data_IF_543995393995
#
_entry.id   IF_543995393995
#
_cell.length_a   1.000
_cell.length_b   1.000
_cell.length_c   1.000
_cell.angle_alpha   90.00
_cell.angle_beta   90.00
_cell.angle_gamma   90.00
#
_symmetry.space_group_name_H-M   'P 1'
#
loop_
_entity.id
_entity.type
_entity.pdbx_description
1 polymer ?
#
# COMPACT_ATOMS: atom_id res chain seq x y z
N UNK A 1 76.79 68.78 -16.67
CA UNK A 1 78.14 67.81 -17.22
C UNK A 1 77.51 66.72 -17.27
N UNK A 2 78.10 65.69 -18.04
CA UNK A 2 78.40 64.20 -18.52
C UNK A 2 76.67 63.46 -18.53
N UNK A 3 76.09 62.86 -19.37
CA UNK A 3 76.44 61.54 -20.25
C UNK A 3 76.33 60.48 -19.26
N UNK A 4 75.06 59.25 -19.74
CA UNK A 4 75.37 58.73 -20.88
C UNK A 4 74.33 57.64 -21.23
N UNK A 5 73.84 57.09 -22.52
CA UNK A 5 72.77 56.46 -23.22
C UNK A 5 73.55 55.30 -23.40
N UNK A 6 73.12 54.34 -24.03
CA UNK A 6 72.04 53.57 -23.90
C UNK A 6 71.91 51.56 -23.48
N UNK A 7 70.95 51.06 -23.94
CA UNK A 7 70.99 49.54 -24.25
C UNK A 7 69.23 49.28 -24.77
N UNK A 8 68.79 48.99 -25.77
CA UNK A 8 68.35 48.16 -26.33
C UNK A 8 68.38 47.00 -25.68
N UNK A 9 67.03 46.50 -25.43
CA UNK A 9 66.87 44.30 -25.63
C UNK A 9 65.42 44.52 -25.68
N UNK A 10 64.93 43.66 -27.08
CA UNK A 10 64.11 43.29 -27.53
C UNK A 10 63.73 42.10 -26.66
N UNK A 11 62.82 41.55 -26.04
CA UNK A 11 62.36 40.27 -25.47
C UNK A 11 60.87 39.98 -26.08
N UNK A 12 60.64 39.30 -26.72
CA UNK A 12 59.57 38.41 -27.77
C UNK A 12 58.63 37.94 -26.59
N UNK A 13 57.67 38.54 -26.34
CA UNK A 13 56.62 38.30 -25.57
C UNK A 13 55.27 37.17 -25.88
N UNK A 14 55.37 35.62 -25.62
CA UNK A 14 54.76 34.46 -26.30
C UNK A 14 53.62 34.71 -25.70
N UNK A 15 52.90 34.41 -26.43
CA UNK A 15 51.59 34.82 -25.98
C UNK A 15 50.97 33.22 -25.60
N UNK A 16 50.62 32.92 -24.35
CA UNK A 16 49.97 31.63 -24.03
C UNK A 16 48.90 32.60 -23.90
N UNK A 17 48.03 31.54 -25.00
CA UNK A 17 46.49 31.58 -24.52
C UNK A 17 46.04 30.59 -23.86
N UNK A 18 45.62 31.07 -22.63
CA UNK A 18 44.91 30.44 -21.70
C UNK A 18 43.52 30.29 -22.01
N UNK A 19 42.90 28.52 -22.91
CA UNK A 19 41.66 28.24 -22.73
C UNK A 19 41.01 28.54 -21.69
N UNK A 20 40.27 29.73 -21.18
CA UNK A 20 39.50 29.12 -20.30
C UNK A 20 38.20 28.95 -20.58
N UNK A 21 38.39 27.10 -20.60
CA UNK A 21 37.20 26.59 -20.58
C UNK A 21 35.90 27.19 -19.41
N UNK A 22 34.97 27.79 -19.95
CA UNK A 22 33.71 28.06 -19.28
C UNK A 22 33.22 26.69 -18.58
N UNK A 23 33.24 26.13 -17.60
CA UNK A 23 32.72 25.24 -17.00
C UNK A 23 31.19 25.82 -16.49
N UNK A 24 30.25 25.67 -17.76
CA UNK A 24 28.77 26.00 -17.26
C UNK A 24 28.53 25.66 -15.97
N UNK A 25 27.91 26.03 -15.12
CA UNK A 25 27.23 25.48 -13.83
C UNK A 25 26.62 23.91 -14.51
N UNK A 26 26.52 23.37 -14.08
CA UNK A 26 25.41 22.17 -14.73
C UNK A 26 24.47 22.83 -13.58
N UNK A 27 23.07 23.09 -14.24
CA UNK A 27 21.64 23.48 -13.88
C UNK A 27 21.58 22.30 -12.45
N UNK A 28 21.59 22.43 -11.53
CA UNK A 28 21.40 21.55 -10.12
C UNK A 28 19.69 21.28 -10.40
N UNK A 29 19.99 20.39 -10.94
CA UNK A 29 18.32 19.38 -11.51
C UNK A 29 17.41 19.64 -10.10
N UNK A 30 16.32 19.89 -10.16
CA UNK A 30 15.87 20.56 -8.30
C UNK A 30 15.01 19.21 -8.47
N UNK A 31 15.39 18.90 -6.96
CA UNK A 31 15.33 17.39 -6.56
C UNK A 31 13.96 17.45 -6.23
N UNK A 32 13.04 16.59 -6.56
CA UNK A 32 11.84 16.04 -7.19
C UNK A 32 11.60 15.26 -5.32
N UNK A 33 10.78 15.55 -4.58
CA UNK A 33 10.75 14.99 -2.84
C UNK A 33 8.89 14.56 -3.03
N UNK A 34 9.08 13.33 -2.89
CA UNK A 34 7.91 12.72 -2.23
C UNK A 34 7.04 12.47 -1.30
N UNK A 35 6.01 12.56 -0.65
CA UNK A 35 6.21 11.91 0.17
C UNK A 35 5.07 10.45 0.49
N UNK A 36 5.45 9.47 1.11
CA UNK A 36 4.80 7.91 0.93
C UNK A 36 4.20 7.58 2.57
N UNK A 37 2.96 7.43 2.32
CA UNK A 37 2.43 7.65 3.59
C UNK A 37 1.64 6.16 3.75
N UNK A 38 2.06 5.55 4.96
CA UNK A 38 0.64 4.19 5.64
C UNK A 38 0.61 4.42 6.59
N UNK A 39 -0.42 3.44 7.39
CA UNK A 39 -0.91 2.97 8.65
C UNK A 39 -0.09 1.99 9.30
N UNK A 40 0.27 1.91 8.57
CA UNK A 40 1.45 0.24 9.07
C UNK A 40 2.58 0.90 10.26
N UNK A 41 2.87 -0.12 11.08
CA UNK A 41 4.48 -0.39 11.76
C UNK A 41 5.71 -0.41 10.70
N UNK A 42 6.62 0.14 11.49
CA UNK A 42 7.81 -0.01 10.58
C UNK A 42 8.84 -1.41 10.19
N UNK A 43 7.91 -2.46 10.87
CA UNK A 43 8.47 -3.50 10.95
C UNK A 43 7.83 -4.70 10.03
N UNK A 44 6.66 -3.82 9.23
CA UNK A 44 5.88 -4.79 8.59
C UNK A 44 6.00 -4.72 7.09
N UNK A 45 5.96 -5.87 6.07
CA UNK A 45 6.47 -5.78 4.52
C UNK A 45 6.32 -4.95 4.24
N UNK A 46 5.01 -4.60 4.23
CA UNK A 46 4.41 -3.45 3.54
C UNK A 46 5.59 -1.88 3.63
N UNK A 47 5.84 -1.90 4.90
CA UNK A 47 6.91 -1.11 5.31
C UNK A 47 8.41 -0.87 3.98
N UNK A 48 8.68 -2.22 4.80
CA UNK A 48 10.32 -2.46 3.91
C UNK A 48 9.94 -2.75 2.81
N UNK A 49 8.88 -2.84 1.75
CA UNK A 49 8.97 -2.85 0.79
C UNK A 49 9.21 -1.50 0.29
N UNK A 50 7.69 -0.42 0.91
CA UNK A 50 8.02 1.31 0.50
C UNK A 50 9.55 1.60 0.57
N UNK A 51 10.05 1.53 1.78
CA UNK A 51 11.60 1.76 2.00
C UNK A 51 12.45 1.31 0.57
N UNK A 52 12.20 -0.31 0.25
CA UNK A 52 12.96 -0.68 -0.83
C UNK A 52 12.51 0.12 -2.34
N UNK A 53 11.60 0.44 -2.03
CA UNK A 53 11.37 1.31 -3.46
C UNK A 53 11.85 2.67 -3.13
N UNK A 54 11.57 3.11 -2.10
CA UNK A 54 12.32 4.68 -2.32
C UNK A 54 13.46 4.61 -2.47
N UNK A 55 14.30 3.56 -1.71
CA UNK A 55 16.14 3.71 -2.29
C UNK A 55 16.51 3.43 -3.59
N UNK A 56 15.40 2.49 -4.23
CA UNK A 56 16.00 2.00 -5.76
C UNK A 56 15.40 2.76 -6.93
N UNK A 57 14.54 3.97 -6.21
CA UNK A 57 14.27 5.27 -7.29
C UNK A 57 15.14 5.93 -7.24
N UNK A 58 16.02 6.47 -5.46
CA UNK A 58 16.69 7.34 -5.70
C UNK A 58 17.73 7.26 -5.70
N UNK A 59 18.42 5.82 -5.89
CA UNK A 59 19.70 5.40 -6.87
C UNK A 59 19.62 5.50 -8.48
N UNK A 60 18.22 5.01 -9.12
CA UNK A 60 17.82 4.59 -10.61
C UNK A 60 17.79 6.37 -10.84
N UNK A 61 17.12 7.06 -10.04
CA UNK A 61 17.35 8.72 -10.57
C UNK A 61 18.54 9.71 -9.93
N UNK A 62 19.89 8.68 -10.04
CA UNK A 62 20.82 9.70 -9.24
C UNK A 62 20.54 10.38 -8.11
N UNK A 63 19.53 10.28 -7.39
CA UNK A 63 19.40 11.42 -6.33
C UNK A 63 18.24 12.26 -6.66
N UNK A 64 17.89 12.49 -7.96
CA UNK A 64 16.72 13.57 -8.47
C UNK A 64 15.45 13.24 -7.94
N UNK A 65 14.70 11.92 -7.37
CA UNK A 65 14.07 11.87 -6.55
C UNK A 65 13.92 10.88 -5.21
N UNK A 66 13.64 11.74 -4.28
CA UNK A 66 13.13 11.68 -3.42
C UNK A 66 12.25 10.68 -2.44
N UNK A 67 11.76 10.01 -1.93
CA UNK A 67 10.41 9.48 -1.53
C UNK A 67 11.18 9.27 0.00
N UNK A 68 10.22 10.08 0.77
CA UNK A 68 10.29 9.67 2.41
C UNK A 68 8.64 8.90 2.41
N UNK A 69 8.94 8.01 3.47
CA UNK A 69 7.91 6.94 3.88
C UNK A 69 7.82 7.40 5.39
N UNK A 70 6.37 8.02 5.97
CA UNK A 70 6.02 7.83 6.73
C UNK A 70 5.23 7.17 7.33
N UNK A 71 5.12 6.25 8.70
CA UNK A 71 4.70 4.91 9.06
C UNK A 71 3.65 5.69 9.57
N UNK A 72 2.68 4.95 10.36
CA UNK A 72 1.72 4.69 11.66
C UNK A 72 0.81 6.45 11.12
N UNK A 73 0.26 6.45 10.24
CA UNK A 73 -0.72 7.64 10.06
C UNK A 73 -0.23 9.04 10.42
N UNK A 74 1.14 9.11 10.26
CA UNK A 74 1.66 10.01 10.40
C UNK A 74 1.49 11.16 9.55
N UNK A 75 0.90 11.36 8.61
CA UNK A 75 0.25 12.07 7.23
C UNK A 75 -1.13 12.06 7.71
N UNK A 76 -1.74 11.37 8.62
CA UNK A 76 -3.48 11.04 8.16
C UNK A 76 -3.89 9.83 8.12
N UNK A 77 -5.35 9.58 8.37
CA UNK A 77 -5.95 8.11 8.15
C UNK A 77 -5.53 7.86 6.69
N UNK A 78 -5.56 6.72 6.21
CA UNK A 78 -5.59 6.43 4.78
C UNK A 78 -6.85 6.84 4.02
N UNK A 79 -7.66 6.84 4.17
CA UNK A 79 -9.04 7.80 3.29
C UNK A 79 -8.69 9.16 3.04
N UNK A 80 -8.06 10.13 4.16
CA UNK A 80 -7.79 11.34 4.10
C UNK A 80 -6.46 11.61 3.27
N UNK A 81 -5.28 10.45 3.23
CA UNK A 81 -3.96 10.72 2.35
C UNK A 81 -4.65 10.53 0.89
N UNK A 82 -5.52 9.52 0.77
CA UNK A 82 -6.41 9.42 -0.80
C UNK A 82 -6.65 10.46 -1.05
N UNK A 83 -7.42 11.58 -0.24
CA UNK A 83 -8.68 12.36 -0.55
C UNK A 83 -7.15 13.81 -0.96
N UNK A 84 -6.32 13.78 -0.54
CA UNK A 84 -5.14 14.74 -0.42
C UNK A 84 -4.51 14.16 -1.89
N UNK A 85 -4.08 13.22 -2.27
CA UNK A 85 -3.88 12.81 -3.57
C UNK A 85 -4.39 13.21 -4.49
N UNK A 86 -6.16 13.15 -4.44
CA UNK A 86 -6.75 13.44 -5.48
C UNK A 86 -6.94 14.88 -5.75
N UNK A 87 -6.64 15.71 -4.76
CA UNK A 87 -6.54 17.10 -4.25
C UNK A 87 -5.38 17.44 -5.31
N UNK A 88 -4.40 16.84 -5.74
CA UNK A 88 -3.10 17.22 -6.24
C UNK A 88 -1.72 17.26 -5.11
N UNK A 89 -1.79 16.85 -4.30
CA UNK A 89 -0.96 17.22 -3.08
C UNK A 89 0.53 15.79 -3.75
N UNK A 90 1.63 16.10 -3.32
CA UNK A 90 2.38 15.76 -3.71
C UNK A 90 3.19 14.18 -2.47
N UNK A 91 2.18 13.20 -2.35
CA UNK A 91 2.19 12.18 -1.51
C UNK A 91 1.61 11.20 -2.25
N UNK A 92 2.35 9.83 -2.15
CA UNK A 92 1.71 8.50 -2.20
C UNK A 92 1.05 7.74 -0.91
N UNK A 93 0.59 6.85 -0.77
CA UNK A 93 0.08 5.99 -0.05
C UNK A 93 0.27 4.53 -0.05
N UNK A 94 0.26 3.81 0.91
CA UNK A 94 -0.42 2.63 0.62
C UNK A 94 -1.29 2.21 1.05
N UNK A 95 -2.31 1.86 -0.18
CA UNK A 95 -3.60 1.77 0.54
C UNK A 95 -4.57 0.54 0.10
N UNK A 96 -5.40 0.53 0.38
CA UNK A 96 -6.55 -0.85 0.54
C UNK A 96 -7.53 -0.82 -0.92
N UNK A 97 -7.60 -1.62 -1.75
CA UNK A 97 -8.39 -1.11 -3.38
C UNK A 97 -9.74 -0.82 -2.50
N UNK A 98 -10.22 -1.08 -1.56
CA UNK A 98 -11.63 -0.67 -0.70
C UNK A 98 -11.53 0.81 -0.13
N UNK A 99 -10.65 1.03 -0.23
CA UNK A 99 -10.50 2.73 0.08
C UNK A 99 -10.59 4.12 -1.86
N UNK A 100 -10.66 3.01 -2.36
CA UNK A 100 -10.55 3.37 -3.81
C UNK A 100 -11.68 3.56 -4.16
N UNK A 101 -12.21 2.25 -3.58
CA UNK A 101 -14.11 2.46 -4.22
C UNK A 101 -14.63 3.51 -3.66
N UNK A 102 -13.85 4.11 -2.80
CA UNK A 102 -14.80 5.77 -2.95
C UNK A 102 -15.22 6.40 -4.13
N UNK A 103 -14.01 6.10 -4.91
CA UNK A 103 -13.58 7.31 -5.86
C UNK A 103 -14.69 6.46 -7.29
N UNK A 104 -13.44 5.14 -7.20
CA UNK A 104 -14.38 4.21 -8.22
C UNK A 104 -14.86 3.01 -7.51
N UNK A 105 -16.81 3.23 -7.49
CA UNK A 105 -17.02 2.01 -6.57
C UNK A 105 -16.29 0.59 -7.32
N UNK A 106 -16.23 0.10 -8.40
CA UNK A 106 -16.12 -1.58 -8.93
C UNK A 106 -14.96 -1.78 -8.49
N UNK A 107 -13.50 -1.31 -8.07
CA UNK A 107 -12.33 -1.36 -7.60
C UNK A 107 -12.92 -2.52 -6.05
N UNK A 108 -13.69 -2.15 -5.64
CA UNK A 108 -14.30 -2.69 -3.91
C UNK A 108 -14.16 -3.67 -4.33
N UNK A 109 -14.58 -4.31 -5.18
CA UNK A 109 -14.80 -5.97 -5.57
C UNK A 109 -13.49 -6.94 -4.94
N UNK A 110 -12.19 -6.21 -5.39
CA UNK A 110 -11.03 -6.86 -4.87
C UNK A 110 -10.73 -7.09 -3.36
N UNK A 111 -11.68 -6.47 -2.73
CA UNK A 111 -11.74 -7.21 -1.48
C UNK A 111 -13.27 -7.77 -1.09
N UNK A 112 -13.56 -8.59 -1.95
CA UNK A 112 -14.73 -9.52 -1.69
C UNK A 112 -13.93 -10.64 -0.69
N UNK A 113 -15.52 -11.24 -0.09
CA UNK A 113 -14.59 -11.69 0.82
C UNK A 113 -14.53 -13.30 0.36
N UNK A 114 -13.37 -14.07 0.31
CA UNK A 114 -13.13 -15.31 -0.68
C UNK A 114 -12.58 -15.35 -1.83
N UNK A 115 -12.44 -14.26 -2.74
CA UNK A 115 -12.71 -13.83 -3.73
C UNK A 115 -11.65 -14.33 -4.55
N UNK A 116 -10.66 -14.50 -4.11
CA UNK A 116 -9.05 -14.82 -4.56
C UNK A 116 -8.49 -15.33 -3.79
N UNK A 117 -7.98 -16.44 -3.67
CA UNK A 117 -6.98 -17.19 -2.76
C UNK A 117 -5.84 -17.77 -3.14
N UNK A 118 -5.11 -17.19 -4.08
CA UNK A 118 -3.78 -17.10 -4.16
C UNK A 118 -3.36 -15.72 -4.59
N UNK A 119 -2.08 -15.22 -4.91
CA UNK A 119 -1.13 -14.43 -5.74
C UNK A 119 -1.25 -14.82 -7.02
N UNK A 120 -1.23 -15.65 -7.49
CA UNK A 120 -1.19 -16.09 -8.77
C UNK A 120 -2.92 -15.70 -9.35
N UNK A 121 -3.85 -16.08 -8.67
CA UNK A 121 -5.13 -15.89 -9.28
C UNK A 121 -5.49 -14.14 -8.75
N UNK A 122 -4.87 -13.44 -8.32
CA UNK A 122 -4.84 -11.83 -8.37
C UNK A 122 -4.06 -11.41 -9.08
N UNK A 123 -2.93 -11.93 -9.62
CA UNK A 123 -2.06 -11.51 -10.81
C UNK A 123 -2.72 -12.08 -11.80
N UNK A 124 -3.32 -13.02 -12.22
CA UNK A 124 -4.51 -12.80 -13.24
C UNK A 124 -5.51 -11.74 -13.65
N UNK A 125 -6.39 -11.35 -12.33
CA UNK A 125 -7.02 -10.22 -12.30
C UNK A 125 -6.48 -8.28 -12.63
N UNK A 126 -5.28 -8.20 -12.37
CA UNK A 126 -4.81 -7.34 -12.50
C UNK A 126 -4.29 -7.75 -14.24
N UNK A 127 -3.72 -8.97 -14.68
CA UNK A 127 -3.74 -8.73 -16.27
C UNK A 127 -4.64 -8.87 -17.01
N UNK A 128 -5.97 -8.77 -16.33
CA UNK A 128 -7.43 -8.58 -17.20
C UNK A 128 -7.60 -7.12 -17.78
N UNK A 129 -8.47 -7.17 -18.86
CA UNK A 129 -9.29 -5.88 -19.33
C UNK A 129 -10.11 -5.30 -18.53
N UNK A 130 -10.47 -6.01 -17.42
CA UNK A 130 -11.84 -5.17 -16.41
C UNK A 130 -10.57 -4.67 -16.17
N UNK A 131 -9.65 -5.33 -15.32
CA UNK A 131 -8.65 -3.90 -14.53
C UNK A 131 -7.90 -3.01 -15.21
N UNK A 132 -7.37 -3.28 -16.48
CA UNK A 132 -7.05 -2.08 -17.07
C UNK A 132 -8.26 -1.28 -17.51
N UNK A 133 -9.30 -1.34 -17.51
CA UNK A 133 -10.14 -0.07 -17.89
C UNK A 133 -10.58 0.36 -16.43
N UNK A 134 -10.39 -0.67 -15.37
CA UNK A 134 -10.80 0.26 -14.12
C UNK A 134 -9.67 0.89 -13.20
N UNK A 135 -8.07 0.58 -13.76
CA UNK A 135 -7.00 1.37 -13.61
C UNK A 135 -7.32 2.82 -14.89
N UNK A 136 -7.79 2.94 -15.50
CA UNK A 136 -7.83 3.99 -16.45
C UNK A 136 -9.48 4.94 -15.96
N UNK A 137 -10.00 4.24 -15.18
CA UNK A 137 -11.14 5.22 -14.44
C UNK A 137 -10.76 5.14 -13.18
N UNK A 138 -9.71 5.40 -13.11
CA UNK A 138 -8.89 5.53 -11.51
C UNK A 138 -7.77 6.32 -11.94
N UNK A 139 -7.31 6.54 -12.79
CA UNK A 139 -6.45 7.78 -13.68
C UNK A 139 -7.93 9.21 -14.27
N UNK A 140 -8.97 8.74 -14.72
CA UNK A 140 -9.63 10.13 -14.49
C UNK A 140 -10.29 10.23 -13.02
N UNK A 141 -10.15 9.37 -11.91
CA UNK A 141 -10.59 9.89 -10.94
C UNK A 141 -9.65 10.78 -10.07
N UNK A 142 -8.41 10.71 -10.87
CA UNK A 142 -7.45 11.31 -10.18
C UNK A 142 -6.13 11.03 -9.49
N UNK A 143 -5.99 9.55 -10.19
CA UNK A 143 -5.05 8.61 -9.29
C UNK A 143 -4.42 7.95 -10.51
N UNK A 144 -2.91 7.67 -10.14
CA UNK A 144 -2.20 7.21 -11.14
C UNK A 144 -1.64 5.70 -10.00
N UNK A 145 -1.87 4.53 -10.13
CA UNK A 145 -1.21 3.38 -9.65
C UNK A 145 0.15 3.34 -10.07
N UNK A 146 0.75 3.24 -9.01
CA UNK A 146 2.13 3.26 -9.14
C UNK A 146 2.66 1.44 -8.91
N UNK A 147 1.94 1.00 -8.07
CA UNK A 147 1.70 -0.32 -7.84
C UNK A 147 0.49 -1.12 -7.85
N UNK A 148 0.14 -2.41 -7.76
CA UNK A 148 -1.35 -2.76 -7.55
C UNK A 148 -0.38 -3.92 -7.31
N UNK A 149 0.38 -4.60 -7.14
CA UNK A 149 1.16 -6.28 -6.87
C UNK A 149 1.28 -6.68 -5.56
N UNK A 150 1.04 -6.14 -4.71
CA UNK A 150 1.59 -5.94 -3.32
C UNK A 150 0.40 -7.20 -2.53
N UNK A 151 1.01 -8.64 -2.63
CA UNK A 151 0.24 -9.25 -1.48
C UNK A 151 0.68 -8.52 -0.03
N UNK A 152 -0.46 -8.38 0.59
CA UNK A 152 -0.59 -8.14 1.86
C UNK A 152 -1.02 -9.31 2.81
N UNK A 153 -1.42 -10.43 2.78
CA UNK A 153 -1.41 -11.24 3.61
C UNK A 153 -3.25 -12.25 3.67
N UNK A 154 -3.23 -13.06 3.98
CA UNK A 154 -4.31 -13.75 4.45
C UNK A 154 -4.73 -13.12 5.60
N UNK A 155 -6.42 -12.21 5.66
CA UNK A 155 -6.64 -11.66 7.15
C UNK A 155 -7.58 -12.75 7.84
N UNK A 156 -7.61 -12.25 9.57
CA UNK A 156 -7.48 -13.41 10.20
C UNK A 156 -8.27 -12.62 11.37
N UNK A 157 -9.23 -13.19 12.28
CA UNK A 157 -10.03 -12.90 13.33
C UNK A 157 -9.00 -12.88 14.64
N UNK A 158 -8.92 -11.88 15.75
CA UNK A 158 -7.78 -11.73 16.54
C UNK A 158 -9.49 -11.30 18.08
N UNK A 159 -9.50 -12.68 18.90
CA UNK A 159 -10.70 -12.53 20.22
C UNK A 159 -9.94 -12.40 21.22
N UNK A 160 -10.70 -12.55 22.29
CA UNK A 160 -10.45 -13.09 23.99
C UNK A 160 -11.23 -14.65 23.57
N UNK A 161 -11.61 -14.94 22.55
CA UNK A 161 -12.55 -16.55 22.66
C UNK A 161 -12.32 -16.73 21.36
N UNK A 162 -12.24 -17.90 21.00
CA UNK A 162 -12.17 -19.11 19.81
C UNK A 162 -13.75 -18.40 19.09
N UNK A 163 -13.39 -18.45 17.63
CA UNK A 163 -14.83 -18.03 16.50
C UNK A 163 -14.04 -19.18 15.34
N UNK A 164 -14.97 -20.02 15.44
CA UNK A 164 -14.93 -21.00 14.87
C UNK A 164 -15.84 -21.41 13.67
N UNK A 165 -17.23 -20.55 13.55
CA UNK A 165 -18.61 -20.67 12.91
C UNK A 165 -19.03 -19.09 13.17
N UNK A 166 -19.61 -18.98 12.13
CA UNK A 166 -20.81 -17.46 11.90
C UNK A 166 -21.60 -17.77 13.69
N UNK A 167 -21.93 -18.96 13.71
CA UNK A 167 -22.64 -18.76 15.16
C UNK A 167 -21.73 -17.91 16.07
N UNK A 168 -20.89 -18.44 16.35
CA UNK A 168 -19.98 -17.98 17.60
C UNK A 168 -19.50 -16.45 17.62
N UNK A 169 -19.52 -16.03 16.40
CA UNK A 169 -19.04 -14.54 16.00
C UNK A 169 -20.54 -13.61 16.41
N UNK A 170 -21.95 -14.62 16.10
CA UNK A 170 -22.94 -13.39 16.24
C UNK A 170 -23.42 -12.57 17.01
N UNK A 171 -23.36 -11.44 17.24
CA UNK A 171 -23.94 -10.36 18.04
C UNK A 171 -22.32 -9.85 18.12
N UNK A 172 -21.28 -10.64 18.04
CA UNK A 172 -20.16 -10.05 18.96
C UNK A 172 -19.72 -8.44 18.08
N UNK A 173 -18.96 -7.86 18.58
CA UNK A 173 -18.49 -6.09 18.06
C UNK A 173 -17.45 -6.00 17.59
N UNK A 174 -17.24 -6.38 16.40
CA UNK A 174 -15.51 -6.83 15.24
C UNK A 174 -15.27 -5.16 15.16
N UNK A 175 -14.11 -4.74 15.54
CA UNK A 175 -13.51 -3.74 14.30
C UNK A 175 -12.92 -3.76 13.10
N UNK A 176 -13.67 -2.98 12.11
CA UNK A 176 -13.29 -3.17 10.76
C UNK A 176 -12.72 -1.66 10.54
N UNK A 177 -12.18 -1.75 9.93
CA UNK A 177 -11.58 -0.54 8.25
C UNK A 177 -12.86 0.19 8.14
N UNK A 178 -12.88 1.98 7.65
CA UNK A 178 -14.34 2.54 7.17
C UNK A 178 -14.31 1.76 6.09
N UNK A 179 -14.95 0.98 5.15
CA UNK A 179 -14.46 0.18 4.33
C UNK A 179 -16.25 -0.35 4.44
N UNK A 180 -17.16 -0.80 3.06
CA UNK A 180 -18.45 -0.92 3.12
C UNK A 180 -18.25 -2.76 2.94
N UNK A 181 -17.14 -2.95 1.73
CA UNK A 181 -16.97 -4.26 1.97
C UNK A 181 -16.73 -5.34 3.50
N UNK A 182 -15.78 -4.51 4.19
CA UNK A 182 -15.88 -5.04 5.14
C UNK A 182 -16.88 -5.43 6.23
N UNK A 183 -17.47 -3.64 6.67
CA UNK A 183 -18.93 -3.93 6.98
C UNK A 183 -20.80 -4.93 6.33
N UNK A 184 -19.90 -4.73 5.64
CA UNK A 184 -21.21 -6.01 4.74
C UNK A 184 -21.12 -7.39 5.22
N UNK A 185 -19.23 -7.55 5.11
CA UNK A 185 -18.92 -8.83 5.17
C UNK A 185 -19.41 -9.12 6.76
N UNK A 186 -19.15 -8.48 7.62
CA UNK A 186 -19.14 -8.97 9.16
C UNK A 186 -20.42 -8.62 9.41
N UNK A 187 -21.44 -7.95 8.85
CA UNK A 187 -22.70 -8.18 8.84
C UNK A 187 -23.65 -9.13 8.58
N UNK A 188 -23.07 -10.09 7.86
CA UNK A 188 -23.18 -11.19 6.77
C UNK A 188 -22.91 -12.29 7.53
N UNK A 189 -21.61 -12.32 8.38
CA UNK A 189 -21.21 -13.28 9.09
C UNK A 189 -22.04 -13.02 10.58
N UNK A 190 -22.86 -12.51 11.34
CA UNK A 190 -23.78 -12.23 12.29
C UNK A 190 -23.12 -11.36 13.54
N UNK A 191 -21.16 -10.37 12.72
CA UNK A 191 -21.54 -9.48 13.62
C UNK A 191 -21.83 -8.02 13.65
N UNK A 192 -21.71 -7.79 14.71
CA UNK A 192 -21.76 -6.27 15.12
C UNK A 192 -20.47 -5.38 14.31
N UNK A 193 -20.05 -5.21 13.04
CA UNK A 193 -19.31 -4.29 12.37
C UNK A 193 -18.89 -2.55 13.45
N UNK A 194 -17.91 -2.31 13.66
CA UNK A 194 -17.58 -1.11 14.48
C UNK A 194 -16.34 -0.54 13.61
N UNK A 195 -16.56 0.62 13.24
CA UNK A 195 -15.16 1.05 12.01
C UNK A 195 -14.58 2.02 13.15
N UNK A 196 -12.96 1.84 13.54
CA UNK A 196 -12.63 2.66 13.96
C UNK A 196 -11.18 2.24 13.06
N UNK A 197 -9.94 3.79 13.15
CA UNK A 197 -8.91 3.87 12.49
C UNK A 197 -8.30 2.63 13.32
N UNK A 198 -7.04 2.60 12.23
CA UNK A 198 -5.98 1.47 12.87
C UNK A 198 -4.89 1.90 13.80
N UNK A 199 -4.70 2.99 13.64
CA UNK A 199 -3.58 3.79 15.45
C UNK A 199 -4.69 3.80 16.26
N UNK A 200 -6.48 3.18 16.77
CA UNK A 200 -7.21 3.20 17.66
C UNK A 200 -7.14 2.26 18.15
N UNK A 201 -6.89 0.96 16.82
CA UNK A 201 -8.01 -0.33 17.79
C UNK A 201 -6.82 -0.69 18.38
N UNK A 202 -5.46 -0.65 19.00
CA UNK A 202 -5.34 -1.11 20.17
C UNK A 202 -5.77 -0.92 21.34
N UNK A 203 -6.21 0.70 21.56
CA UNK A 203 -7.19 0.77 22.88
C UNK A 203 -8.23 0.82 22.37
N UNK A 204 -8.79 0.85 21.70
CA UNK A 204 -10.47 0.32 21.66
C UNK A 204 -10.45 -1.29 21.94
N UNK A 205 -9.55 -1.93 21.52
CA UNK A 205 -9.67 -3.70 22.04
C UNK A 205 -9.16 -3.98 23.57
N UNK A 206 -8.05 -2.59 23.99
CA UNK A 206 -8.18 -2.73 25.50
C UNK A 206 -9.18 -2.27 26.52
N UNK A 207 -9.72 -1.22 26.01
CA UNK A 207 -11.09 -0.94 26.74
C UNK A 207 -12.56 -1.45 26.53
N UNK A 208 -12.44 -2.17 25.20
CA UNK A 208 -13.28 -3.63 25.02
C UNK A 208 -14.93 -2.50 24.61
N UNK A 209 -13.95 -1.39 23.72
CA UNK A 209 -15.40 -0.68 22.75
C UNK A 209 -15.36 -2.08 21.88
N UNK A 210 -14.71 -2.58 20.86
CA UNK A 210 -14.83 -3.68 20.19
C UNK A 210 -13.61 -4.76 21.03
N UNK A 211 -14.91 -6.09 20.93
CA UNK A 211 -14.52 -7.45 21.27
C UNK A 211 -13.03 -7.77 20.30
N UNK A 212 -13.27 -8.00 19.24
CA UNK A 212 -12.52 -8.47 18.49
C UNK A 212 -11.86 -7.19 16.95
N UNK A 213 -10.83 -8.00 16.31
CA UNK A 213 -10.56 -6.95 15.30
C UNK A 213 -9.81 -8.14 13.93
N UNK A 214 -9.84 -7.88 13.04
CA UNK A 214 -8.97 -8.41 12.13
C UNK A 214 -7.79 -7.77 11.12
N UNK A 215 -7.14 -8.67 11.30
CA UNK A 215 -5.58 -8.01 10.28
C UNK A 215 -4.96 -9.43 9.48
N UNK A 216 -3.84 -9.10 8.50
CA UNK A 216 -2.93 -10.35 8.15
C UNK A 216 -2.16 -10.32 9.86
N UNK A 217 -1.22 -11.63 9.65
CA UNK A 217 -0.19 -11.77 10.91
C UNK A 217 0.82 -10.84 10.91
N UNK A 218 1.51 -10.08 10.23
CA UNK A 218 2.21 -9.29 10.35
C UNK A 218 1.67 -7.79 11.21
N UNK A 219 0.58 -7.48 10.84
CA UNK A 219 -0.24 -6.44 11.52
C UNK A 219 -0.85 -7.09 12.48
N UNK A 220 -1.38 -7.97 12.85
CA UNK A 220 -1.69 -8.30 14.35
C UNK A 220 -0.09 -7.60 15.25
N UNK A 221 0.89 -8.46 14.42
CA UNK A 221 2.18 -8.46 15.59
C UNK A 221 2.47 -6.94 15.76
N UNK A 222 2.55 -6.11 15.25
CA UNK A 222 3.43 -4.88 14.50
C UNK A 222 2.02 -3.81 15.10
N UNK A 223 0.75 -3.73 15.15
CA UNK A 223 0.48 -2.87 15.97
C UNK A 223 -0.28 -3.70 17.47
N UNK A 224 0.80 -4.66 17.92
CA UNK A 224 0.66 -5.13 19.01
C UNK A 224 -0.48 -5.64 19.77
N UNK A 225 -1.68 -6.11 18.78
CA UNK A 225 -2.87 -6.66 19.17
C UNK A 225 -2.90 -7.82 20.18
N UNK A 226 -1.48 -8.68 19.57
CA UNK A 226 -1.73 -9.87 20.48
C UNK A 226 -1.32 -9.44 22.29
N UNK A 227 -1.11 -8.45 22.38
CA UNK A 227 -0.93 -8.50 23.98
C UNK A 227 -2.47 -7.90 24.64
N UNK A 228 -3.40 -7.74 23.91
CA UNK A 228 -4.80 -7.24 24.77
C UNK A 228 -5.81 -8.13 24.01
N UNK A 229 -5.22 -9.67 23.50
CA UNK A 229 -6.41 -10.23 22.67
C UNK A 229 -5.32 -11.56 21.95
N UNK A 230 -5.70 -12.84 22.92
CA UNK A 230 -5.05 -14.47 22.66
C UNK A 230 -5.88 -15.32 21.75
N UNK A 231 -6.48 -15.33 21.13
CA UNK A 231 -7.11 -16.46 19.66
C UNK A 231 -7.21 -15.76 18.78
N UNK A 232 -6.42 -16.20 17.89
CA UNK A 232 -6.28 -15.92 16.35
C UNK A 232 -7.19 -16.78 15.71
N UNK A 233 -8.82 -16.82 15.03
CA UNK A 233 -9.64 -17.67 14.58
C UNK A 233 -8.71 -17.42 13.06
N UNK A 234 -8.08 -18.66 12.04
CA UNK A 234 -8.09 -18.45 11.06
C UNK A 234 -8.78 -18.83 10.10
N UNK A 235 -9.56 -17.34 9.97
CA UNK A 235 -11.06 -17.35 8.92
C UNK A 235 -10.50 -17.06 7.71
N UNK A 236 -9.18 -16.28 7.01
CA UNK A 236 -8.49 -16.53 6.03
C UNK A 236 -10.21 -15.73 4.79
N UNK A 237 -10.82 -14.59 5.08
CA UNK A 237 -11.65 -14.66 4.79
C UNK A 237 -11.77 -13.35 4.07
N UNK A 238 -10.56 -12.81 4.08
CA UNK A 238 -10.23 -12.10 3.02
C UNK A 238 -8.68 -12.31 2.66
N UNK A 239 -8.16 -12.43 0.87
CA UNK A 239 -6.97 -12.48 0.38
C UNK A 239 -6.54 -11.06 0.02
N UNK A 240 -5.78 -10.04 1.07
CA UNK A 240 -5.27 -9.05 0.71
C UNK A 240 -4.47 -8.15 -0.11
N UNK A 241 -4.73 -7.14 -0.55
CA UNK A 241 -3.59 -7.14 -1.28
C UNK A 241 -3.51 -5.45 -0.99
N UNK A 242 -2.44 -4.84 -1.40
CA UNK A 242 -1.97 -3.10 -1.05
C UNK A 242 -1.51 -2.31 -2.67
N UNK A 243 -2.33 -1.17 -2.84
CA UNK A 243 -1.82 -0.53 -4.15
C UNK A 243 -0.83 0.43 -3.71
N UNK A 244 -0.34 1.47 -4.83
CA UNK A 244 0.08 2.41 -4.03
C UNK A 244 -0.20 3.54 -5.62
N UNK A 245 -1.08 4.20 -4.77
CA UNK A 245 -1.55 5.36 -5.69
C UNK A 245 -0.80 6.63 -5.52
N UNK A 246 -0.75 7.33 -6.62
CA UNK A 246 -0.29 9.22 -6.60
C UNK A 246 -1.27 9.83 -7.53
N UNK A 247 -1.32 11.06 -7.26
CA UNK A 247 -1.83 12.15 -8.22
C UNK A 247 -1.07 11.62 -10.00
N UNK A 248 -2.57 11.95 -10.59
CA UNK A 248 -1.87 11.90 -12.09
C UNK A 248 -1.27 12.93 -12.83
N UNK A 249 -2.01 13.92 -12.32
CA UNK A 249 -1.43 15.23 -12.71
C UNK A 249 0.21 15.32 -12.52
N UNK A 250 0.50 15.39 -11.31
CA UNK A 250 1.58 15.18 -10.68
C UNK A 250 2.55 14.26 -11.13
N UNK A 251 2.16 13.29 -11.36
CA UNK A 251 2.89 11.81 -12.37
C UNK A 251 3.34 12.58 -14.07
N UNK A 252 2.23 12.99 -14.02
CA UNK A 252 2.17 13.53 -15.90
C UNK A 252 3.12 14.93 -15.80
N UNK A 253 3.62 15.22 -14.96
CA UNK A 253 4.18 16.79 -14.81
C UNK A 253 5.97 16.13 -14.27
N UNK A 254 6.39 14.40 -14.25
CA UNK A 254 7.19 13.75 -14.26
C UNK A 254 7.93 13.69 -15.63
N UNK A 255 9.15 13.97 -15.90
CA UNK A 255 10.26 13.67 -16.74
C UNK A 255 9.89 12.07 -17.22
N UNK A 256 9.66 11.86 -18.58
CA UNK A 256 9.46 10.37 -18.86
C UNK A 256 10.78 9.40 -18.21
N UNK A 257 11.32 9.48 -17.86
CA UNK A 257 12.63 8.65 -17.40
C UNK A 257 12.21 8.54 -16.25
N UNK A 258 11.79 9.51 -15.02
CA UNK A 258 11.02 9.42 -14.05
C UNK A 258 9.96 8.73 -13.53
N UNK A 259 8.92 8.83 -14.37
CA UNK A 259 7.66 7.91 -14.65
C UNK A 259 8.44 6.60 -14.91
N UNK A 260 8.94 6.16 -15.83
CA UNK A 260 9.53 5.18 -16.15
C UNK A 260 9.95 4.17 -14.71
N UNK A 261 10.99 5.03 -14.46
CA UNK A 261 11.42 4.26 -12.94
C UNK A 261 10.43 3.94 -11.57
N UNK A 262 9.78 5.27 -11.91
CA UNK A 262 8.92 4.60 -10.53
C UNK A 262 7.73 3.87 -10.87
N UNK A 263 7.15 2.81 -12.05
CA UNK A 263 6.39 2.34 -12.35
C UNK A 263 7.33 1.06 -12.43
N UNK A 264 8.22 0.80 -13.25
CA UNK A 264 9.40 -0.37 -12.61
C UNK A 264 9.54 -0.81 -11.34
N UNK A 265 9.95 0.11 -10.75
CA UNK A 265 9.87 0.56 -9.16
C UNK A 265 9.25 0.02 -8.44
N UNK A 266 8.05 0.45 -8.64
CA UNK A 266 6.32 0.02 -7.92
C UNK A 266 6.84 -1.35 -8.32
N UNK A 267 5.83 -1.79 -9.24
CA UNK A 267 6.43 -3.35 -9.88
C UNK A 267 7.08 -4.23 -8.85
N UNK A 268 8.47 -3.60 -8.57
CA UNK A 268 9.40 -4.59 -7.96
C UNK A 268 9.08 -3.95 -6.72
N UNK A 269 8.69 -3.47 -5.46
CA UNK A 269 8.59 -2.81 -4.36
C UNK A 269 7.19 -4.02 -4.24
N UNK A 270 6.00 -4.13 -5.05
CA UNK A 270 5.11 -5.09 -4.97
C UNK A 270 5.32 -6.71 -4.69
N UNK A 271 6.66 -6.68 -5.56
CA UNK A 271 6.62 -8.00 -5.75
C UNK A 271 7.68 -8.55 -4.57
N UNK A 272 8.26 -7.52 -4.32
CA UNK A 272 9.34 -7.43 -2.41
C UNK A 272 8.57 -7.69 -1.65
N UNK A 273 7.19 -6.46 -1.39
CA UNK A 273 6.04 -7.04 -0.23
C UNK A 273 6.03 -8.54 -0.13
N UNK A 274 5.63 -8.79 -1.68
CA UNK A 274 4.45 -10.20 -1.76
C UNK A 274 5.76 -11.36 -1.21
N UNK A 275 7.45 -11.29 -1.76
CA UNK A 275 8.19 -12.24 -1.11
C UNK A 275 8.44 -11.73 0.59
N UNK A 276 8.44 -10.86 1.15
CA UNK A 276 8.13 -10.33 2.56
C UNK A 276 7.20 -10.67 2.73
N UNK A 277 6.17 -10.78 2.58
CA UNK A 277 4.65 -11.07 3.39
C UNK A 277 4.64 -12.82 3.31
N UNK A 278 4.89 -13.52 2.14
CA UNK A 278 5.22 -14.99 2.24
C UNK A 278 5.80 -15.42 3.55
N UNK A 279 7.73 -15.09 3.04
CA UNK A 279 8.42 -15.46 3.71
C UNK A 279 8.75 -15.38 5.18
N UNK A 280 8.25 -14.05 5.98
CA UNK A 280 7.70 -13.85 6.85
C UNK A 280 6.68 -14.50 7.80
N UNK A 281 5.61 -14.95 7.55
CA UNK A 281 4.55 -15.60 7.63
C UNK A 281 4.70 -16.42 8.63
N UNK A 282 4.99 -17.61 8.87
CA UNK A 282 5.80 -18.43 9.60
C UNK A 282 6.43 -17.66 10.63
N UNK A 283 7.46 -16.88 10.56
CA UNK A 283 7.88 -15.90 11.64
C UNK A 283 6.68 -15.24 12.48
N UNK A 284 5.89 -14.39 11.98
CA UNK A 284 4.84 -13.83 12.85
C UNK A 284 4.01 -15.04 13.47
N UNK A 285 3.90 -16.15 12.67
CA UNK A 285 2.86 -16.81 13.56
C UNK A 285 3.66 -17.31 14.93
N UNK A 286 4.86 -18.46 14.70
CA UNK A 286 5.94 -18.43 15.91
C UNK A 286 5.77 -17.40 17.02
N UNK A 287 6.24 -15.81 16.18
CA UNK A 287 6.49 -15.19 17.87
C UNK A 287 4.89 -15.26 18.38
N UNK A 288 3.86 -14.70 17.66
CA UNK A 288 2.55 -14.55 18.37
C UNK A 288 2.15 -15.60 19.18
N UNK A 289 2.85 -16.90 18.95
CA UNK A 289 2.50 -18.45 19.50
C UNK A 289 3.30 -17.88 20.80
N UNK A 290 4.66 -17.71 20.67
CA UNK A 290 5.53 -17.31 21.78
C UNK A 290 5.22 -16.24 22.69
N UNK A 291 4.43 -15.60 22.20
CA UNK A 291 3.72 -14.28 22.89
C UNK A 291 2.58 -14.77 23.79
N UNK A 292 1.93 -16.16 24.15
CA UNK A 292 0.83 -16.70 24.26
C UNK A 292 -0.71 -16.57 23.29
N UNK A 293 -0.33 -16.16 21.90
CA UNK A 293 -1.88 -16.28 21.26
C UNK A 293 -1.99 -18.00 20.75
N UNK A 294 -3.36 -18.65 21.11
CA UNK A 294 -3.80 -19.34 20.19
C UNK A 294 -4.20 -19.34 18.74
N UNK A 295 -4.12 -20.18 18.25
CA UNK A 295 -4.53 -20.23 16.53
C UNK A 295 -5.25 -20.96 16.73
N UNK A 296 -6.61 -20.98 16.03
CA UNK A 296 -7.64 -22.17 16.22
C UNK A 296 -8.31 -21.99 14.55
N UNK A 297 -8.62 -23.57 14.02
CA UNK A 297 -9.08 -23.61 13.05
C UNK A 297 -10.67 -23.53 12.74
N UNK A 298 -11.22 -22.93 11.42
CA UNK A 298 -12.60 -22.99 11.56
C UNK A 298 -13.46 -23.67 10.14
N UNK A 299 -14.38 -23.50 10.64
CA UNK A 299 -15.46 -24.34 9.42
C UNK A 299 -15.55 -22.92 8.41
N UNK A 300 -14.23 -22.69 7.65
CA UNK A 300 -14.35 -22.04 6.24
C UNK A 300 -15.47 -22.39 5.15
N UNK A 301 -16.01 -23.20 5.27
CA UNK A 301 -17.21 -23.45 3.94
C UNK A 301 -18.32 -22.48 4.71
N UNK A 302 -18.65 -22.70 5.97
CA UNK A 302 -19.79 -21.93 6.65
C UNK A 302 -19.39 -20.64 6.63
N UNK A 303 -18.23 -20.07 6.81
CA UNK A 303 -17.82 -18.90 6.50
C UNK A 303 -18.32 -18.17 4.94
N UNK A 304 -17.99 -18.87 3.65
CA UNK A 304 -18.14 -18.61 3.08
C UNK A 304 -19.36 -18.76 2.21
N UNK A 305 -20.33 -19.55 2.81
CA UNK A 305 -21.72 -19.20 3.03
C UNK A 305 -22.12 -18.44 3.37
N UNK A 306 -22.24 -17.81 4.16
CA UNK A 306 -22.21 -16.98 5.42
C UNK A 306 -22.23 -15.78 4.61
N UNK A 307 -21.23 -15.32 3.99
CA UNK A 307 -20.70 -14.41 3.18
C UNK A 307 -20.99 -14.39 1.41
N UNK A 308 -21.73 -15.21 1.15
CA UNK A 308 -21.95 -15.38 -0.52
C UNK A 308 -22.77 -13.94 -1.04
N UNK A 309 -23.88 -13.80 -0.11
CA UNK A 309 -24.80 -12.78 -0.35
C UNK A 309 -23.93 -11.04 -0.83
N UNK A 310 -22.83 -10.79 0.40
CA UNK A 310 -22.30 -9.51 0.17
C UNK A 310 -22.02 -9.12 -1.15
N UNK A 311 -21.68 -10.05 -2.33
CA UNK A 311 -21.66 -9.17 -3.11
C UNK A 311 -22.97 -8.70 -4.22
N UNK A 312 -23.94 -8.70 -3.72
CA UNK A 312 -25.58 -8.23 -3.69
C UNK A 312 -25.77 -6.65 -3.33
N UNK A 313 -24.70 -6.55 -1.84
CA UNK A 313 -24.77 -5.34 -1.38
C UNK A 313 -24.13 -4.27 -1.89
N UNK A 314 -23.72 -3.83 -3.09
CA UNK A 314 -23.20 -3.03 -3.94
C UNK A 314 -24.06 -2.13 -4.99
N UNK A 315 -25.04 -1.34 -4.63
CA UNK A 315 -25.93 -0.90 -5.68
C UNK A 315 -25.08 0.00 -6.86
N UNK A 316 -23.84 0.93 -6.58
CA UNK A 316 -22.89 1.27 -7.46
C UNK A 316 -21.88 0.35 -8.43
N UNK A 317 -22.18 -0.87 -8.26
CA UNK A 317 -21.67 -1.58 -8.89
C UNK A 317 -21.69 -1.87 -10.46
N UNK A 318 -21.61 -1.89 -11.11
CA UNK A 318 -21.72 -2.10 -12.55
C UNK A 318 -22.01 -3.32 -12.58
N UNK A 319 -23.53 -3.50 -12.91
CA UNK A 319 -24.53 -4.44 -13.27
C UNK A 319 -23.37 -5.67 -14.06
N UNK A 320 -23.54 -7.44 -13.09
CA UNK A 320 -22.95 -8.11 -13.51
C UNK A 320 -21.39 -8.36 -13.07
N UNK A 321 -20.90 -7.32 -12.25
CA UNK A 321 -19.49 -6.68 -12.14
C UNK A 321 -18.51 -8.08 -11.36
N UNK A 322 -19.47 -9.00 -10.37
CA UNK A 322 -18.65 -10.21 -9.97
C UNK A 322 -19.19 -11.40 -11.02
N UNK A 323 -19.85 -11.30 -11.76
CA UNK A 323 -19.68 -12.46 -12.48
C UNK A 323 -18.36 -12.43 -13.75
N UNK A 324 -18.29 -11.06 -13.90
CA UNK A 324 -17.11 -10.31 -15.11
C UNK A 324 -15.86 -10.83 -14.34
N UNK A 325 -15.07 -10.46 -13.28
CA UNK A 325 -14.32 -10.74 -12.04
C UNK A 325 -14.49 -11.90 -12.00
N UNK A 326 -15.26 -12.91 -11.90
CA UNK A 326 -15.21 -14.15 -11.67
C UNK A 326 -14.59 -15.08 -12.87
N UNK A 327 -15.01 -14.54 -14.06
CA UNK A 327 -14.93 -15.07 -15.05
C UNK A 327 -13.41 -14.65 -15.91
N UNK A 328 -12.63 -13.47 -15.40
CA UNK A 328 -11.52 -13.15 -15.39
C UNK A 328 -10.58 -14.23 -14.23
N UNK A 329 -10.93 -14.70 -13.81
CA UNK A 329 -10.26 -15.61 -12.41
C UNK A 329 -10.11 -17.03 -13.31
N UNK A 330 -10.94 -17.16 -14.26
CA UNK A 330 -11.14 -18.39 -14.96
C UNK A 330 -10.27 -18.91 -16.44
N UNK A 331 -9.85 -17.68 -16.76
CA UNK A 331 -9.17 -17.67 -17.81
C UNK A 331 -7.21 -17.81 -17.64
#
# INVERSE_FOLDING_TARGET
>A
MNHHFPTRRTALAVGAGLAAGAVLPAKSQETIRIRFAHSLSSTEPAHLAAEFFAKNVAARTNGRVQIQVFPGEQLGPGKEVNEMIRQGANVMNITDPGYLSDFVPDIGVLNGPYLVRTVQEYEKLLASDWFKATERRLEQAGFKLIMANGYFGQRHLIADKPVRSPAEIAGMTVRVPPNTMWIETFKAMGARPTTVQWSEVYGALQQNVVQAAEAPLGSLWGAKLHEVRKVISTTGHFTAFTMWPMNINFFNRLPADVQKVLLEEGTKGGAEQTRLTLSLNDDFMARLRGAGVSFVDVDNAAFQRATASVYKAFPKWTPGLHDTVMAALRK
#
